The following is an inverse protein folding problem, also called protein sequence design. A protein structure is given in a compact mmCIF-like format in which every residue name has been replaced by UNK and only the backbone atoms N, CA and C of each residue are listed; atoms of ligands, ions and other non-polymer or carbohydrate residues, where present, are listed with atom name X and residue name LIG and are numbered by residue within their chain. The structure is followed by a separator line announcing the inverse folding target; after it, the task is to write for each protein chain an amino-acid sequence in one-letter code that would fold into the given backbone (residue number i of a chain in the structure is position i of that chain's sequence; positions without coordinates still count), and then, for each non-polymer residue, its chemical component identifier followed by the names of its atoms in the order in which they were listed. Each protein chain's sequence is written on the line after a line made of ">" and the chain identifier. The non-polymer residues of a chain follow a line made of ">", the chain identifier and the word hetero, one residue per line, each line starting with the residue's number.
data_IF_150277852875
#
_entry.id   IF_150277852875
#
_cell.length_a   1.000
_cell.length_b   1.000
_cell.length_c   1.000
_cell.angle_alpha   90.00
_cell.angle_beta   90.00
_cell.angle_gamma   90.00
#
_symmetry.space_group_name_H-M   'P 1'
#
loop_
_entity.id
_entity.type
_entity.pdbx_description
1 polymer ?
#
# COMPACT_ATOMS: atom_id res chain seq x y z
N UNK A 1 -3.83 10.57 13.81
CA UNK A 1 -1.69 10.45 12.73
C UNK A 1 -1.62 10.72 11.75
N UNK A 2 -1.29 11.25 10.96
CA UNK A 2 -0.99 11.63 9.60
C UNK A 2 -0.19 10.79 8.75
N UNK A 3 0.21 10.23 7.45
CA UNK A 3 1.32 10.11 7.06
C UNK A 3 2.74 11.26 7.24
N UNK A 4 3.82 10.93 7.10
CA UNK A 4 4.72 11.42 7.13
C UNK A 4 5.10 11.95 6.05
N UNK A 5 6.29 13.28 5.76
CA UNK A 5 6.88 13.38 4.49
C UNK A 5 7.87 12.23 3.56
N UNK A 6 7.75 11.13 4.20
CA UNK A 6 8.32 10.29 3.66
C UNK A 6 7.59 9.08 2.86
N UNK A 7 8.17 8.83 1.28
CA UNK A 7 7.13 8.27 0.53
C UNK A 7 7.61 6.82 1.21
N UNK A 8 6.34 5.99 1.46
CA UNK A 8 6.00 4.85 2.55
C UNK A 8 5.45 3.83 1.13
N UNK A 9 6.02 2.59 0.35
CA UNK A 9 4.89 1.14 0.29
C UNK A 9 3.78 1.05 1.05
N UNK A 10 2.60 1.08 0.47
CA UNK A 10 1.42 1.09 1.36
C UNK A 10 0.59 -0.29 0.56
N UNK A 11 1.07 -0.75 -0.71
CA UNK A 11 0.00 -1.90 -1.08
C UNK A 11 0.94 -2.57 -2.19
N UNK A 12 1.01 -3.99 -2.69
CA UNK A 12 1.05 -4.09 -4.05
C UNK A 12 -0.07 -3.76 -4.93
N UNK A 13 0.29 -2.88 -6.15
CA UNK A 13 -0.34 -2.76 -7.24
C UNK A 13 -1.50 -3.17 -7.73
N UNK A 14 -1.28 -4.56 -7.59
CA UNK A 14 -1.92 -5.76 -7.88
C UNK A 14 -2.67 -6.30 -7.56
N UNK A 15 -2.59 -5.79 -5.93
CA UNK A 15 -3.41 -6.20 -4.97
C UNK A 15 -5.17 -5.03 -4.95
N UNK A 16 -5.02 -3.90 -5.22
CA UNK A 16 -6.17 -3.14 -5.85
C UNK A 16 -6.52 -3.03 -7.01
N UNK A 17 -7.50 -3.92 -7.05
CA UNK A 17 -8.37 -4.44 -8.85
C UNK A 17 -8.67 -2.95 -9.37
N UNK A 18 -8.95 -2.69 -10.13
CA UNK A 18 -9.41 -1.07 -10.68
C UNK A 18 -11.26 -1.83 -10.11
N UNK A 19 -11.67 -0.49 -9.51
CA UNK A 19 -12.89 -0.04 -9.15
C UNK A 19 -13.34 -0.91 -7.67
N UNK A 20 -12.04 -0.88 -7.06
CA UNK A 20 -11.79 -1.45 -5.72
C UNK A 20 -11.31 -0.33 -4.50
N UNK A 21 -11.40 -0.85 -3.72
CA UNK A 21 -10.48 -0.57 -2.20
C UNK A 21 -10.41 -1.53 -1.11
N UNK A 22 -9.50 -0.98 -0.68
CA UNK A 22 -8.46 -1.31 0.37
C UNK A 22 -8.20 -0.77 1.70
N UNK A 23 -8.26 -1.39 2.47
CA UNK A 23 -7.97 -0.78 4.05
C UNK A 23 -6.06 -0.98 4.27
N UNK A 24 -4.91 -0.12 4.60
CA UNK A 24 -3.74 -0.53 4.82
C UNK A 24 -3.73 0.70 6.39
N UNK A 25 -2.05 0.54 6.94
CA UNK A 25 -2.34 1.14 8.38
C UNK A 25 -0.62 1.34 7.77
N UNK A 26 -0.19 2.65 8.14
CA UNK A 26 0.95 3.27 8.36
C UNK A 26 1.23 3.98 9.66
N UNK A 27 2.31 4.01 10.68
CA UNK A 27 2.35 4.07 11.92
C UNK A 27 1.27 4.62 12.55
N UNK A 28 0.24 3.22 12.42
CA UNK A 28 -0.50 3.16 13.32
C UNK A 28 -2.19 4.07 12.51
N UNK A 29 -1.30 4.94 11.55
CA UNK A 29 -2.43 6.06 10.55
C UNK A 29 -3.55 4.82 9.90
N UNK A 30 -4.65 4.62 10.05
CA UNK A 30 -5.50 4.40 8.81
C UNK A 30 -5.52 5.04 7.90
N UNK A 31 -5.43 4.23 6.44
CA UNK A 31 -5.66 4.56 5.02
C UNK A 31 -6.00 3.70 3.97
N UNK A 32 -6.42 4.45 3.06
CA UNK A 32 -7.38 3.66 2.23
C UNK A 32 -6.86 3.81 0.57
N UNK A 33 -6.37 2.81 0.06
CA UNK A 33 -6.24 2.49 -1.20
C UNK A 33 -6.59 2.70 -2.01
N UNK A 34 -6.96 3.17 -2.89
CA UNK A 34 -8.57 2.77 -3.89
C UNK A 34 -8.04 2.87 -5.27
N UNK A 35 -8.61 2.04 -6.20
CA UNK A 35 -8.27 2.67 -7.54
C UNK A 35 -9.45 2.07 -8.79
N UNK A 36 -9.42 3.51 -9.39
CA UNK A 36 -10.67 4.50 -10.43
C UNK A 36 -10.40 3.57 -11.29
N UNK A 37 -11.88 3.75 -12.09
CA UNK A 37 -11.83 2.69 -13.22
C UNK A 37 -11.33 3.34 -14.53
N UNK A 38 -10.61 4.48 -14.15
CA UNK A 38 -8.96 4.04 -15.41
C UNK A 38 -7.87 3.74 -15.30
N UNK A 39 -8.06 2.70 -13.33
CA UNK A 39 -6.99 2.55 -13.18
C UNK A 39 -5.76 2.86 -12.58
N UNK A 40 -6.24 4.64 -12.01
CA UNK A 40 -5.23 4.98 -11.08
C UNK A 40 -5.65 4.77 -9.90
N UNK A 41 -4.31 4.57 -8.92
CA UNK A 41 -4.40 4.42 -7.47
C UNK A 41 -4.19 6.01 -6.83
N UNK A 42 -5.28 5.53 -5.71
CA UNK A 42 -5.57 7.24 -4.90
C UNK A 42 -4.96 6.33 -3.41
N UNK A 43 -4.42 7.19 -2.64
CA UNK A 43 -4.17 7.11 -1.06
C UNK A 43 -4.66 8.33 -0.16
N UNK A 44 -6.20 7.94 1.07
CA UNK A 44 -6.58 8.84 1.58
C UNK A 44 -6.53 8.10 2.70
N UNK A 45 -7.04 9.37 3.78
CA UNK A 45 -7.50 8.67 5.55
C UNK A 45 -8.49 8.05 4.98
N UNK A 46 -8.78 6.72 6.29
CA UNK A 46 -9.32 5.74 5.82
C UNK A 46 -10.86 6.05 6.69
N UNK A 47 -11.14 7.40 6.86
CA UNK A 47 -11.89 8.54 7.53
C UNK A 47 -13.18 8.89 6.60
N UNK A 48 -14.86 8.57 6.63
CA UNK A 48 -15.43 9.38 6.40
C UNK A 48 -15.76 10.68 7.27
N UNK A 49 -15.57 11.82 6.71
CA UNK A 49 -15.94 13.10 7.06
C UNK A 49 -16.95 13.18 7.83
N UNK A 50 -18.04 12.53 7.53
CA UNK A 50 -19.53 12.90 7.83
C UNK A 50 -19.85 11.44 9.62
N UNK A 51 -19.42 10.70 9.36
CA UNK A 51 -19.80 10.25 11.16
C UNK A 51 -18.03 9.12 10.78
N UNK A 52 -17.79 8.84 10.56
CA UNK A 52 -16.00 8.30 10.81
C UNK A 52 -15.83 6.92 10.35
N UNK A 53 -17.38 6.29 9.26
CA UNK A 53 -16.86 4.98 8.49
C UNK A 53 -15.44 5.14 7.49
N UNK A 54 -15.15 3.59 7.67
CA UNK A 54 -14.09 3.53 6.54
C UNK A 54 -14.42 3.94 5.29
N UNK A 55 -13.81 4.27 4.45
CA UNK A 55 -13.86 4.53 3.12
C UNK A 55 -12.99 3.22 2.33
N UNK A 56 -12.31 2.81 2.86
CA UNK A 56 -12.22 1.13 2.41
C UNK A 56 -12.88 -0.05 2.43
N UNK A 57 -14.64 0.56 3.04
CA UNK A 57 -15.35 -0.45 3.07
C UNK A 57 -16.30 0.28 1.85
N UNK A 58 -15.84 1.33 0.94
CA UNK A 58 -16.63 1.85 0.02
C UNK A 58 -16.59 1.39 -1.33
N UNK A 59 -17.68 1.97 -2.17
CA UNK A 59 -17.64 1.57 -3.36
C UNK A 59 -17.24 2.26 -4.53
N UNK A 60 -16.09 1.82 -5.04
CA UNK A 60 -15.56 3.12 -6.08
C UNK A 60 -16.19 2.38 -7.30
N UNK A 61 -16.76 3.99 -8.30
CA UNK A 61 -17.83 3.91 -9.31
C UNK A 61 -17.17 5.17 -10.25
N UNK A 62 -16.60 4.62 -10.90
CA UNK A 62 -15.46 5.79 -12.14
C UNK A 62 -14.56 6.62 -11.34
N UNK A 63 -14.65 7.38 -10.78
CA UNK A 63 -13.57 8.49 -10.24
C UNK A 63 -13.73 9.16 -8.97
N UNK A 64 -15.08 8.10 -8.62
CA UNK A 64 -15.49 8.78 -7.06
C UNK A 64 -15.74 7.74 -6.15
N UNK A 65 -15.37 7.30 -5.04
CA UNK A 65 -15.64 6.16 -4.05
C UNK A 65 -17.19 7.02 -2.94
N UNK A 66 -17.94 6.03 -2.90
CA UNK A 66 -19.14 6.15 -2.05
C UNK A 66 -18.70 5.44 -1.04
N UNK A 67 -19.15 6.34 0.07
CA UNK A 67 -18.62 5.59 1.66
C UNK A 67 -20.47 4.50 2.19
N UNK A 68 -19.66 3.20 2.24
CA UNK A 68 -21.08 2.40 2.47
C UNK A 68 -22.41 2.88 3.67
N UNK A 69 -21.77 3.65 4.49
CA UNK A 69 -22.75 3.95 5.35
C UNK A 69 -23.93 5.07 5.12
N UNK A 70 -23.63 5.70 4.17
CA UNK A 70 -24.91 7.01 3.81
C UNK A 70 -24.58 7.27 2.04
N UNK A 71 -23.77 6.60 1.18
CA UNK A 71 -23.49 6.49 0.22
C UNK A 71 -23.00 7.83 -0.45
N UNK A 72 -22.58 9.04 1.11
CA UNK A 72 -21.62 10.23 0.14
C UNK A 72 -20.19 9.76 -0.68
N UNK A 73 -20.34 10.63 -1.97
CA UNK A 73 -19.36 10.48 -2.82
C UNK A 73 -18.44 11.25 -2.87
N UNK A 74 -17.23 10.93 -2.84
CA UNK A 74 -15.73 12.02 -2.78
C UNK A 74 -15.34 11.30 -4.39
N UNK A 75 -15.04 12.79 -4.34
CA UNK A 75 -14.00 12.33 -6.40
C UNK A 75 -12.59 12.03 -5.41
N UNK A 76 -11.65 11.61 -6.70
CA UNK A 76 -10.20 12.07 -6.66
C UNK A 76 -9.37 12.56 -5.98
N UNK A 77 -9.67 14.03 -5.37
CA UNK A 77 -9.27 14.88 -4.75
C UNK A 77 -9.97 14.80 -2.99
N UNK A 78 -10.52 13.88 -2.69
CA UNK A 78 -10.98 13.61 -1.47
C UNK A 78 -12.44 14.43 -1.03
N UNK A 79 -12.93 15.53 -2.23
CA UNK A 79 -13.66 16.01 -1.72
C UNK A 79 -15.43 15.50 -1.98
N UNK A 80 -16.32 15.88 -1.59
CA UNK A 80 -17.69 15.42 -1.13
C UNK A 80 -18.47 15.75 -2.46
N UNK A 81 -18.98 15.03 -3.39
CA UNK A 81 -19.43 15.85 -4.66
C UNK A 81 -21.05 15.22 -4.77
N UNK A 82 -21.66 14.57 -3.86
CA UNK A 82 -23.06 14.20 -3.73
C UNK A 82 -23.13 13.32 -2.72
N UNK A 83 -24.07 13.63 -1.86
CA UNK A 83 -25.03 13.35 -0.59
C UNK A 83 -26.43 13.08 -0.50
N UNK A 84 -26.83 11.47 -0.78
CA UNK A 84 -28.02 11.02 -1.36
C UNK A 84 -29.25 11.38 -1.00
N UNK A 85 -29.08 12.06 0.39
CA UNK A 85 -30.41 12.27 1.19
C UNK A 85 -30.29 13.59 0.50
N UNK A 86 -29.81 14.38 0.38
CA UNK A 86 -30.11 15.97 -0.16
C UNK A 86 -29.27 16.12 -1.51
N UNK A 87 -30.20 15.47 -2.30
CA UNK A 87 -29.05 15.50 -4.33
C UNK A 87 -29.16 16.57 -4.79
N UNK A 88 -29.99 17.50 -4.63
CA UNK A 88 -30.10 18.69 -5.05
C UNK A 88 -29.19 19.95 -3.99
N UNK A 89 -28.41 19.10 -3.47
CA UNK A 89 -28.15 20.24 -2.22
C UNK A 89 -26.69 20.76 -3.42
N UNK A 90 -26.37 21.66 -3.02
CA UNK A 90 -24.55 22.46 -3.32
C UNK A 90 -23.97 21.65 -2.49
N UNK A 91 -22.79 20.67 -2.66
CA UNK A 91 -22.28 20.18 -1.27
C UNK A 91 -21.33 21.35 -0.99
N UNK A 92 -20.77 21.71 0.55
CA UNK A 92 -20.11 22.31 0.69
C UNK A 92 -18.30 22.38 0.31
N UNK A 93 -17.90 22.70 -0.01
CA UNK A 93 -16.32 22.35 -0.60
C UNK A 93 -15.44 22.86 0.68
N UNK A 94 -15.98 22.51 1.89
CA UNK A 94 -15.18 22.22 3.53
C UNK A 94 -15.04 20.73 3.80
N UNK A 95 -15.81 20.01 2.80
CA UNK A 95 -16.20 18.36 3.18
C UNK A 95 -15.22 17.93 2.66
N UNK A 96 -14.21 17.48 3.03
CA UNK A 96 -12.89 16.66 2.20
C UNK A 96 -12.54 15.64 2.96
N UNK A 97 -12.32 14.49 2.38
CA UNK A 97 -11.27 13.38 2.98
C UNK A 97 -9.57 13.80 3.05
N UNK A 98 -9.47 13.52 3.55
CA UNK A 98 -7.72 14.34 3.79
C UNK A 98 -6.60 13.02 3.00
N UNK A 99 -6.09 13.72 1.94
CA UNK A 99 -5.65 12.79 0.80
C UNK A 99 -4.02 12.58 0.61
N UNK A 100 -3.45 11.87 0.41
CA UNK A 100 -2.00 11.84 0.29
C UNK A 100 -1.53 11.85 -0.81
N UNK A 101 -0.14 12.38 -1.31
CA UNK A 101 0.47 12.02 -2.82
C UNK A 101 0.66 10.30 -3.00
N UNK A 102 0.55 9.98 -4.27
CA UNK A 102 0.00 8.58 -4.59
C UNK A 102 1.29 8.36 -6.13
N UNK A 103 1.52 7.26 -6.17
CA UNK A 103 2.61 7.10 -6.86
C UNK A 103 2.64 5.34 -7.33
N UNK A 104 2.55 4.86 -8.64
CA UNK A 104 2.84 3.46 -8.89
C UNK A 104 3.95 3.10 -9.24
N UNK A 105 4.82 2.70 -8.56
CA UNK A 105 6.41 2.14 -9.43
C UNK A 105 6.82 1.12 -8.63
N UNK A 106 7.56 0.41 -9.54
CA UNK A 106 7.92 -1.30 -9.55
C UNK A 106 6.61 -2.23 -8.61
N UNK A 107 5.68 -2.36 -9.18
CA UNK A 107 4.63 -2.79 -9.20
C UNK A 107 3.99 -2.63 -7.64
N UNK A 108 4.58 -1.84 -6.88
CA UNK A 108 4.23 -1.23 -5.45
C UNK A 108 3.39 0.51 -5.73
N UNK A 109 2.34 0.48 -4.77
CA UNK A 109 1.71 1.69 -4.57
C UNK A 109 2.49 2.30 -3.06
N UNK A 110 3.21 3.56 -3.62
CA UNK A 110 3.77 4.31 -2.59
C UNK A 110 2.67 5.29 -2.13
N UNK A 111 2.90 6.23 -1.00
CA UNK A 111 2.34 7.18 -0.63
C UNK A 111 3.03 8.11 0.43
N UNK A 112 2.96 9.33 -0.09
CA UNK A 112 3.77 10.24 0.72
C UNK A 112 2.50 11.32 1.16
N UNK A 113 3.13 12.59 2.84
CA UNK A 113 2.57 13.39 2.76
C UNK A 113 3.17 14.66 2.29
N UNK A 114 4.62 14.97 1.46
CA UNK A 114 4.93 15.58 0.88
C UNK A 114 5.01 15.32 -0.94
N UNK A 115 4.12 15.95 -1.35
CA UNK A 115 4.01 15.83 -3.22
C UNK A 115 5.12 16.28 -3.69
N UNK A 116 6.06 16.98 -3.38
CA UNK A 116 7.51 17.03 -4.34
C UNK A 116 8.26 16.34 -4.46
N UNK A 117 8.18 15.38 -4.07
CA UNK A 117 9.25 14.30 -4.54
C UNK A 117 8.87 12.90 -4.94
N UNK A 118 9.70 12.24 -6.39
CA UNK A 118 9.23 10.76 -6.33
C UNK A 118 9.21 9.60 -5.74
N UNK A 119 8.48 8.54 -6.08
CA UNK A 119 8.98 7.35 -5.09
C UNK A 119 10.44 6.95 -5.27
N UNK A 120 10.71 5.96 -4.76
CA UNK A 120 12.15 5.97 -4.45
C UNK A 120 12.25 5.46 -6.07
N UNK A 121 13.93 4.93 -6.41
CA UNK A 121 14.09 4.84 -7.62
C UNK A 121 15.33 3.65 -7.19
N UNK A 122 14.92 2.20 -7.91
CA UNK A 122 15.47 1.25 -7.76
C UNK A 122 16.73 0.64 -9.14
N UNK A 123 18.02 1.01 -9.34
CA UNK A 123 18.30 0.96 -10.47
C UNK A 123 18.22 -0.51 -10.47
N UNK A 124 18.45 -1.06 -11.87
CA UNK A 124 18.39 -1.94 -12.65
C UNK A 124 16.90 -2.76 -12.38
N UNK A 125 15.92 -2.40 -11.98
CA UNK A 125 14.58 -2.68 -12.10
C UNK A 125 13.63 -1.94 -13.32
N UNK A 126 13.20 -2.73 -14.12
CA UNK A 126 12.53 -2.23 -15.05
C UNK A 126 10.93 -2.87 -15.49
N UNK A 127 11.58 -4.35 -15.10
CA UNK A 127 10.06 -5.45 -15.15
C UNK A 127 10.18 -5.86 -13.96
N UNK A 128 8.71 -6.06 -13.18
CA UNK A 128 8.36 -6.79 -11.98
C UNK A 128 7.51 -8.05 -12.47
N UNK A 129 6.69 -8.83 -10.99
CA UNK A 129 6.04 -9.97 -11.00
C UNK A 129 5.88 -9.70 -9.74
N UNK A 130 4.56 -9.24 -9.28
CA UNK A 130 4.24 -9.23 -7.61
C UNK A 130 4.30 -10.69 -7.24
N UNK A 131 4.83 -11.10 -5.95
CA UNK A 131 4.70 -11.62 -5.26
C UNK A 131 3.44 -11.95 -3.99
N UNK A 132 3.16 -11.12 -3.48
CA UNK A 132 2.85 -10.96 -2.05
C UNK A 132 3.41 -9.54 -0.93
N UNK A 133 2.27 -9.25 -0.36
CA UNK A 133 2.85 -8.80 0.94
C UNK A 133 2.63 -9.48 2.13
N UNK A 134 3.75 -9.31 3.06
CA UNK A 134 3.68 -10.48 4.03
C UNK A 134 3.34 -9.45 5.19
N UNK A 135 2.67 -10.01 6.15
CA UNK A 135 2.47 -8.85 7.63
C UNK A 135 3.88 -9.41 8.15
N UNK A 136 3.79 -9.17 9.70
CA UNK A 136 4.84 -9.56 10.58
C UNK A 136 4.89 -8.68 11.56
N UNK A 137 4.73 -9.81 12.77
CA UNK A 137 4.24 -8.82 14.52
C UNK A 137 5.95 -9.33 14.68
N UNK A 138 6.41 -7.73 14.22
CA UNK A 138 7.53 -7.54 14.24
C UNK A 138 7.81 -5.42 13.78
N UNK A 139 8.65 -5.34 14.95
CA UNK A 139 8.48 -3.59 14.72
C UNK A 139 9.57 -3.66 13.38
N UNK A 140 9.30 -2.49 12.44
CA UNK A 140 10.02 -1.89 11.24
C UNK A 140 11.48 -2.16 11.44
N UNK A 141 11.85 -1.58 12.69
CA UNK A 141 13.48 -1.51 12.65
C UNK A 141 13.85 -3.07 13.03
N UNK A 142 13.21 -4.39 13.74
CA UNK A 142 13.82 -5.17 13.89
C UNK A 142 13.67 -5.58 12.84
N UNK A 143 12.69 -6.08 12.03
CA UNK A 143 12.59 -6.65 10.29
C UNK A 143 13.79 -5.78 9.89
N UNK A 144 13.90 -4.45 9.56
CA UNK A 144 14.97 -3.98 8.72
C UNK A 144 16.40 -4.40 9.37
N UNK A 145 16.81 -4.61 10.59
CA UNK A 145 18.22 -4.90 11.29
C UNK A 145 18.29 -6.44 10.56
N UNK A 146 17.33 -7.26 10.84
CA UNK A 146 17.39 -8.76 10.79
C UNK A 146 17.26 -8.54 8.80
N UNK A 147 17.44 -7.79 8.15
CA UNK A 147 17.55 -8.03 6.62
C UNK A 147 18.76 -6.77 5.84
N UNK A 148 19.13 -6.28 7.29
CA UNK A 148 20.41 -5.44 6.86
C UNK A 148 22.10 -5.92 6.83
N UNK A 149 21.85 -7.31 6.68
CA UNK A 149 23.06 -8.05 6.10
C UNK A 149 22.74 -8.90 4.53
N UNK A 150 21.75 -8.48 3.88
CA UNK A 150 21.38 -8.44 2.97
C UNK A 150 20.67 -7.44 1.71
N UNK A 151 21.49 -6.33 2.82
CA UNK A 151 21.20 -4.90 1.87
C UNK A 151 19.84 -4.42 1.93
N UNK A 152 18.84 -4.61 2.72
CA UNK A 152 17.97 -3.95 2.58
C UNK A 152 17.53 -3.27 4.07
N UNK A 153 17.56 -1.98 4.05
CA UNK A 153 16.94 -1.05 5.35
C UNK A 153 15.16 -0.29 5.27
N UNK A 154 14.82 -0.02 3.87
CA UNK A 154 13.42 0.47 4.13
C UNK A 154 12.89 -0.47 2.99
N UNK A 155 13.99 -0.60 1.47
CA UNK A 155 13.31 -0.51 0.06
C UNK A 155 14.94 -1.84 -0.19
N UNK A 156 14.67 -2.25 -0.94
CA UNK A 156 16.32 -3.18 -1.22
C UNK A 156 15.86 -4.80 -2.27
N UNK A 157 17.32 -5.18 -2.82
CA UNK A 157 16.98 -5.68 -3.88
C UNK A 157 17.41 -7.23 -3.16
N UNK A 158 16.82 -8.36 -2.82
CA UNK A 158 17.18 -9.66 -2.21
C UNK A 158 17.74 -10.47 -3.37
N UNK A 159 19.11 -11.57 -3.48
CA UNK A 159 19.32 -12.35 -4.19
C UNK A 159 18.40 -13.41 -3.68
N UNK A 160 17.99 -13.96 -4.20
CA UNK A 160 17.23 -15.47 -3.85
C UNK A 160 17.12 -16.53 -5.00
N UNK A 161 18.45 -17.65 -4.64
CA UNK A 161 18.83 -18.54 -5.92
C UNK A 161 19.04 -17.69 -7.53
N UNK A 162 18.23 -17.60 -8.44
CA UNK A 162 18.91 -16.66 -9.70
C UNK A 162 17.99 -15.69 -9.45
N UNK A 163 17.33 -15.98 -9.22
CA UNK A 163 16.55 -14.64 -9.01
C UNK A 163 16.68 -13.41 -8.01
N UNK A 164 16.73 -11.89 -8.48
CA UNK A 164 16.40 -10.65 -7.64
C UNK A 164 14.71 -10.60 -6.83
N UNK A 165 14.63 -10.19 -5.62
CA UNK A 165 13.32 -9.65 -5.68
C UNK A 165 13.52 -8.02 -4.66
N UNK A 166 12.69 -7.36 -5.18
CA UNK A 166 12.69 -6.94 -4.49
C UNK A 166 11.51 -6.28 -3.17
N UNK A 167 12.09 -5.76 -2.02
CA UNK A 167 11.25 -5.70 -0.60
C UNK A 167 11.28 -4.87 -0.61
N UNK A 168 9.70 -4.20 -0.28
CA UNK A 168 9.86 -2.81 0.43
C UNK A 168 9.14 -2.92 2.20
N UNK A 169 9.65 -2.09 3.10
CA UNK A 169 9.55 -2.39 3.97
C UNK A 169 8.24 -1.35 4.31
N UNK A 170 7.22 -2.15 5.31
CA UNK A 170 6.00 -0.60 5.98
C UNK A 170 6.02 -1.05 6.94
N UNK A 171 6.41 0.14 7.62
CA UNK A 171 5.79 0.32 9.23
C UNK A 171 4.18 0.55 9.47
N UNK A 172 3.59 -0.46 10.45
CA UNK A 172 2.35 -0.60 10.30
C UNK A 172 2.34 -0.09 11.98
N UNK A 173 2.72 -0.30 12.98
CA UNK A 173 2.92 -0.07 14.01
C UNK A 173 4.19 -0.05 14.90
N UNK A 174 4.25 0.07 16.34
CA UNK A 174 5.33 -0.14 16.90
C UNK A 174 5.99 -1.66 17.27
N UNK A 175 5.13 -2.28 16.64
CA UNK A 175 5.37 -3.97 17.00
C UNK A 175 4.77 -5.38 15.83
N UNK A 176 4.39 -4.41 14.38
CA UNK A 176 4.04 -4.88 13.61
C UNK A 176 4.59 -4.09 11.93
N UNK A 177 4.76 -4.69 10.91
CA UNK A 177 5.61 -4.56 9.77
C UNK A 177 5.10 -5.04 8.59
N UNK A 178 4.76 -4.59 7.23
CA UNK A 178 4.72 -5.11 6.32
C UNK A 178 6.19 -5.67 5.19
N UNK A 179 6.02 -6.22 4.55
CA UNK A 179 6.84 -6.24 3.68
C UNK A 179 5.90 -6.73 1.87
N UNK A 180 6.37 -5.39 1.11
CA UNK A 180 5.83 -5.85 0.03
C UNK A 180 6.85 -5.98 -1.16
N UNK A 181 6.67 -7.46 -1.41
CA UNK A 181 7.77 -8.21 -2.56
C UNK A 181 7.09 -8.54 -4.01
N UNK A 182 8.29 -8.29 -4.48
CA UNK A 182 8.00 -8.59 -6.04
C UNK A 182 9.22 -8.82 -6.31
N UNK A 183 9.35 -10.10 -7.99
CA UNK A 183 10.70 -10.73 -8.54
C UNK A 183 10.70 -9.38 -9.27
N UNK A 184 12.07 -9.34 -9.72
CA UNK A 184 12.44 -8.27 -10.57
C UNK A 184 12.69 -9.22 -12.01
N UNK A 185 11.91 -9.25 -12.57
CA UNK A 185 11.57 -9.42 -13.34
C UNK A 185 10.17 -9.86 -14.41
N UNK A 186 9.67 -9.92 -15.60
CA UNK A 186 8.54 -9.95 -16.30
C UNK A 186 7.71 -11.25 -16.05
N UNK A 187 6.24 -10.23 -15.94
CA UNK A 187 5.48 -11.87 -15.43
C UNK A 187 5.38 -12.55 -16.91
N UNK A 188 5.74 -12.15 -17.61
CA UNK A 188 6.17 -13.26 -19.32
C UNK A 188 6.82 -14.50 -18.76
N UNK A 189 8.12 -14.38 -17.60
CA UNK A 189 8.82 -15.01 -17.50
C UNK A 189 8.45 -16.06 -16.23
N UNK A 190 8.11 -15.03 -15.10
CA UNK A 190 7.93 -15.51 -13.80
C UNK A 190 6.06 -15.75 -13.02
N UNK A 191 5.32 -15.65 -13.61
CA UNK A 191 4.04 -15.68 -13.73
C UNK A 191 3.71 -17.41 -13.19
N UNK A 192 3.37 -17.30 -12.34
CA UNK A 192 2.45 -19.02 -12.16
C UNK A 192 3.44 -19.51 -11.62
N UNK A 193 3.95 -20.74 -11.88
CA UNK A 193 5.03 -21.46 -10.53
C UNK A 193 6.13 -20.91 -10.24
N UNK A 194 6.95 -19.88 -11.17
CA UNK A 194 7.92 -19.14 -10.36
C UNK A 194 7.67 -18.46 -9.22
N UNK A 195 6.56 -17.33 -9.59
CA UNK A 195 5.48 -16.63 -8.64
C UNK A 195 5.26 -17.36 -7.30
N UNK A 196 4.45 -18.88 -7.57
CA UNK A 196 4.30 -19.31 -6.70
C UNK A 196 5.29 -20.24 -5.55
N UNK A 197 6.34 -20.28 -6.09
CA UNK A 197 7.41 -20.65 -5.31
C UNK A 197 8.02 -19.27 -4.35
N UNK A 198 8.37 -18.33 -4.84
CA UNK A 198 8.41 -17.26 -4.35
C UNK A 198 7.44 -17.00 -3.33
N UNK A 199 6.43 -17.18 -3.79
CA UNK A 199 5.19 -17.04 -2.31
C UNK A 199 5.38 -17.58 -1.44
N UNK A 200 5.69 -18.95 -1.63
CA UNK A 200 5.95 -20.36 -0.38
C UNK A 200 7.39 -19.76 0.16
N UNK A 201 8.38 -18.96 -0.36
CA UNK A 201 9.77 -18.78 0.23
C UNK A 201 9.43 -17.40 0.76
N UNK A 202 8.34 -16.60 0.51
CA UNK A 202 8.14 -15.10 1.26
C UNK A 202 7.39 -15.80 3.05
N UNK A 203 6.62 -16.70 2.89
CA UNK A 203 6.51 -17.42 4.16
C UNK A 203 7.24 -17.95 5.39
N UNK A 204 8.40 -18.85 4.69
CA UNK A 204 9.54 -18.90 5.59
C UNK A 204 10.07 -18.31 5.71
N UNK A 205 10.34 -16.78 5.38
CA UNK A 205 11.04 -15.57 5.68
C UNK A 205 10.00 -14.47 6.59
N UNK A 206 9.13 -14.85 6.57
CA UNK A 206 7.96 -14.37 7.97
C UNK A 206 8.18 -15.10 9.33
N UNK A 207 8.21 -16.50 8.91
CA UNK A 207 8.39 -16.94 9.87
C UNK A 207 9.72 -16.59 10.79
N UNK A 208 10.58 -16.90 9.86
CA UNK A 208 12.15 -16.96 10.00
C UNK A 208 12.33 -15.04 11.00
N UNK A 209 11.79 -14.24 10.52
CA UNK A 209 11.68 -12.96 10.72
C UNK A 209 10.99 -12.94 12.61
N UNK A 210 10.01 -13.86 12.53
CA UNK A 210 9.18 -13.40 13.53
C UNK A 210 10.16 -14.52 14.55
N UNK A 211 10.27 -15.82 14.72
CA UNK A 211 11.38 -16.23 15.40
C UNK A 211 12.74 -16.02 15.94
N UNK A 212 13.33 -14.57 15.08
CA UNK A 212 14.68 -14.44 14.78
C UNK A 212 14.84 -13.73 16.49
N UNK A 213 14.13 -13.69 17.47
CA UNK A 213 14.00 -13.31 18.64
C UNK A 213 13.40 -13.65 20.07
N UNK A 214 14.17 -14.84 20.32
CA UNK A 214 14.66 -15.18 22.12
C UNK A 214 15.79 -15.45 21.88
N UNK A 215 16.84 -14.83 21.95
CA UNK A 215 18.24 -15.13 22.65
C UNK A 215 18.43 -13.54 23.36
N UNK A 216 17.85 -13.38 24.46
CA UNK A 216 18.34 -12.73 25.51
C UNK A 216 19.34 -13.12 26.41
#
# INVERSE_FOLDING_TARGET
>A
MKLEAGWVPVALSASIEAGTSAGAVVDGSEIVVWRDNSGKAHVWEDRCPHRGMRMSFGFVRGDHIACLYHGWQYDTAGQCRYIPAHPSLEVPQTIKVPTYASEEKYGIVWATAAAEASAPEIDGLTEVTPVRSLYIDRSADDVAAALRESGVTDVGLLQVGDDRLLVALQSISQNKAALHIVIAGAPAVHAGAKQKHYAVWAERLRFDLEQKAEVA
#
